data_IF_006331871487
#
_entry.id   IF_006331871487
#
_cell.length_a   1.000
_cell.length_b   1.000
_cell.length_c   1.000
_cell.angle_alpha   90.00
_cell.angle_beta   90.00
_cell.angle_gamma   90.00
#
_symmetry.space_group_name_H-M   'P 1'
#
loop_
_entity.id
_entity.type
_entity.pdbx_description
1 polymer ?
#
# COMPACT_ATOMS: atom_id res chain seq x y z
N UNK A 1 -1.07 1.24 -6.49
CA UNK A 1 -0.51 2.18 -5.17
C UNK A 1 1.01 2.44 -5.85
N UNK A 2 1.93 3.66 -6.01
CA UNK A 2 2.99 3.63 -6.28
C UNK A 2 3.81 3.94 -4.99
N UNK A 3 4.91 3.26 -4.79
CA UNK A 3 5.83 2.81 -3.69
C UNK A 3 6.93 4.26 -4.38
N UNK A 4 7.67 4.61 -3.01
CA UNK A 4 8.60 5.58 -3.40
C UNK A 4 9.69 4.68 -3.63
N UNK A 5 10.95 5.43 -4.36
CA UNK A 5 12.37 5.01 -4.33
C UNK A 5 12.66 4.09 -3.53
N UNK A 6 12.92 5.03 -2.05
CA UNK A 6 13.26 4.14 -1.04
C UNK A 6 12.50 3.50 -0.44
N UNK A 7 10.93 3.02 -0.15
CA UNK A 7 10.57 1.90 -0.22
C UNK A 7 10.80 0.73 -0.87
N UNK A 8 10.68 0.85 -1.87
CA UNK A 8 10.93 -0.26 -2.87
C UNK A 8 12.60 -0.84 -2.47
N UNK A 9 13.44 0.10 -2.52
CA UNK A 9 14.79 -0.68 -2.00
C UNK A 9 14.65 -1.15 -0.70
N UNK A 10 13.94 -0.66 0.38
CA UNK A 10 13.88 -1.60 1.56
C UNK A 10 13.05 -2.48 1.44
N UNK A 11 11.84 -2.66 1.03
CA UNK A 11 11.27 -3.83 0.68
C UNK A 11 12.31 -4.62 -0.25
N UNK A 12 12.93 -4.20 -0.91
CA UNK A 12 13.87 -5.40 -1.61
C UNK A 12 14.85 -6.59 -0.89
N UNK A 13 15.40 -5.36 -0.04
CA UNK A 13 16.25 -5.61 1.14
C UNK A 13 15.59 -6.72 1.82
N UNK A 14 14.31 -6.34 2.41
CA UNK A 14 13.61 -6.75 3.83
C UNK A 14 13.36 -8.21 3.40
N UNK A 15 13.18 -8.54 2.27
CA UNK A 15 12.56 -9.80 1.50
C UNK A 15 13.79 -10.69 1.27
N UNK A 16 14.99 -9.99 0.75
CA UNK A 16 16.38 -10.93 0.75
C UNK A 16 16.41 -11.41 2.00
N UNK A 17 16.75 -11.07 2.77
CA UNK A 17 17.12 -11.20 4.29
C UNK A 17 16.19 -12.25 4.54
N UNK A 18 14.76 -11.65 4.63
CA UNK A 18 13.75 -12.66 4.86
C UNK A 18 14.00 -14.43 4.05
N UNK A 19 14.04 -14.30 2.94
CA UNK A 19 13.74 -15.03 1.80
C UNK A 19 15.64 -15.53 1.29
N UNK A 20 16.49 -16.10 1.74
CA UNK A 20 17.84 -15.97 1.36
C UNK A 20 17.93 -17.07 0.13
N UNK A 21 16.19 -17.80 0.10
CA UNK A 21 16.75 -18.69 -1.42
C UNK A 21 15.44 -18.50 -2.15
N UNK A 22 15.60 -18.59 -3.61
CA UNK A 22 14.25 -18.52 -4.11
C UNK A 22 13.19 -19.48 -4.46
N UNK A 23 13.28 -20.31 -2.94
CA UNK A 23 12.43 -21.57 -3.11
C UNK A 23 11.20 -21.25 -1.98
N UNK A 24 12.13 -20.58 -1.11
CA UNK A 24 11.06 -20.15 0.13
C UNK A 24 9.99 -18.71 -0.26
N UNK A 25 11.08 -17.61 -1.10
CA UNK A 25 10.21 -16.74 -2.05
C UNK A 25 9.21 -17.46 -2.53
N UNK A 26 8.98 -18.83 -3.11
CA UNK A 26 8.12 -19.19 -4.50
C UNK A 26 7.21 -19.58 -3.29
N UNK A 27 8.01 -20.63 -2.15
CA UNK A 27 6.93 -21.03 -1.40
C UNK A 27 5.96 -20.34 -0.76
N UNK A 28 6.54 -19.34 -0.19
CA UNK A 28 5.53 -18.26 0.04
C UNK A 28 4.23 -17.36 -0.98
N UNK A 29 4.90 -17.09 -2.22
CA UNK A 29 4.12 -16.78 -2.75
C UNK A 29 2.79 -18.21 -2.96
N UNK A 30 3.19 -19.08 -3.61
CA UNK A 30 2.16 -20.28 -3.99
C UNK A 30 1.34 -20.46 -2.31
N UNK A 31 1.42 -20.74 -1.40
CA UNK A 31 0.71 -20.86 -0.36
C UNK A 31 0.20 -19.63 0.19
N UNK A 32 0.75 -18.45 0.36
CA UNK A 32 -0.19 -17.19 0.71
C UNK A 32 -0.86 -16.33 -0.27
N UNK A 33 -0.13 -16.16 -1.42
CA UNK A 33 -1.04 -15.26 -2.75
C UNK A 33 -1.45 -16.09 -3.98
N UNK A 34 -1.36 -17.64 -3.97
CA UNK A 34 -1.53 -18.53 -4.94
C UNK A 34 -1.45 -18.09 -6.08
N UNK A 35 0.37 -17.61 -6.37
CA UNK A 35 1.28 -17.12 -7.40
C UNK A 35 1.98 -17.99 -7.54
N UNK A 36 2.33 -18.29 -8.68
CA UNK A 36 3.73 -18.40 -9.24
C UNK A 36 5.25 -17.67 -9.40
N UNK A 37 5.97 -17.80 -8.79
CA UNK A 37 7.05 -17.28 -8.77
C UNK A 37 7.84 -16.62 -10.37
N UNK A 38 7.53 -17.95 -10.84
CA UNK A 38 8.26 -18.01 -12.20
C UNK A 38 7.36 -17.22 -13.27
N UNK A 39 5.88 -17.29 -13.45
CA UNK A 39 5.10 -16.25 -13.87
C UNK A 39 4.72 -14.88 -13.77
N UNK A 40 5.18 -14.86 -12.64
CA UNK A 40 5.15 -13.17 -12.15
C UNK A 40 6.54 -12.55 -12.60
N UNK A 41 7.58 -12.82 -12.05
CA UNK A 41 9.24 -12.66 -12.23
C UNK A 41 9.57 -13.23 -12.90
N UNK A 42 9.48 -14.35 -13.57
CA UNK A 42 10.74 -15.13 -14.18
C UNK A 42 11.40 -16.10 -13.66
N UNK A 43 12.56 -16.44 -14.49
CA UNK A 43 13.72 -16.83 -13.93
C UNK A 43 14.92 -15.96 -14.34
N UNK A 44 16.09 -15.99 -13.24
CA UNK A 44 17.42 -15.24 -12.57
C UNK A 44 17.66 -15.08 -11.53
N UNK A 45 18.54 -13.82 -11.06
CA UNK A 45 19.31 -13.89 -10.07
C UNK A 45 17.71 -13.75 -8.42
N UNK A 46 18.15 -14.07 -7.34
CA UNK A 46 17.04 -13.37 -6.04
C UNK A 46 17.17 -12.04 -6.24
N UNK A 47 17.95 -11.10 -6.60
CA UNK A 47 17.84 -9.89 -6.34
C UNK A 47 16.99 -9.22 -7.59
N UNK A 48 17.13 -10.26 -8.54
CA UNK A 48 16.22 -10.21 -10.16
C UNK A 48 14.99 -9.81 -9.97
N UNK A 49 14.66 -11.53 -9.49
CA UNK A 49 13.73 -12.14 -9.38
C UNK A 49 12.70 -10.89 -7.87
N UNK A 50 13.16 -10.40 -7.06
CA UNK A 50 12.76 -9.96 -6.37
C UNK A 50 12.32 -8.83 -6.57
N UNK A 51 13.03 -7.57 -7.32
CA UNK A 51 13.19 -6.57 -8.25
C UNK A 51 11.34 -7.06 -9.17
N UNK A 52 11.50 -7.47 -9.87
CA UNK A 52 10.35 -7.67 -10.45
C UNK A 52 9.67 -8.18 -10.20
N UNK A 53 9.19 -9.15 -9.02
CA UNK A 53 8.40 -9.62 -8.23
C UNK A 53 7.34 -7.76 -7.53
N UNK A 54 8.30 -7.12 -7.16
CA UNK A 54 8.32 -5.84 -6.52
C UNK A 54 7.22 -5.02 -7.53
N UNK A 55 8.15 -5.02 -8.69
CA UNK A 55 7.39 -4.10 -9.82
C UNK A 55 5.70 -4.84 -10.19
N UNK A 56 5.64 -6.44 -10.16
CA UNK A 56 4.78 -6.94 -10.88
C UNK A 56 3.63 -6.54 -9.65
N UNK A 57 3.67 -6.78 -8.49
CA UNK A 57 3.00 -6.40 -6.75
C UNK A 57 2.71 -5.25 -7.51
N UNK A 58 3.82 -4.05 -7.67
CA UNK A 58 3.39 -2.69 -7.56
C UNK A 58 1.91 -2.19 -8.81
N UNK A 59 2.43 -3.14 -10.25
CA UNK A 59 1.68 -2.46 -11.24
C UNK A 59 0.23 -3.32 -10.99
N UNK A 60 0.02 -4.47 -10.52
CA UNK A 60 -1.44 -5.04 -10.01
C UNK A 60 -1.97 -5.01 -8.91
N UNK A 61 -1.44 -4.02 -8.02
CA UNK A 61 -1.57 -2.94 -6.86
C UNK A 61 -1.81 -4.18 -5.77
N UNK A 62 -1.02 -5.48 -5.87
CA UNK A 62 -0.88 -6.48 -4.46
C UNK A 62 -0.06 -6.39 -3.47
N UNK A 63 0.76 -5.16 -3.74
CA UNK A 63 2.06 -4.82 -2.77
C UNK A 63 1.77 -5.22 -1.30
N UNK A 64 0.65 -4.55 -0.61
CA UNK A 64 -0.12 -5.17 0.52
C UNK A 64 0.01 -6.19 0.72
N UNK A 65 -0.56 -7.14 0.16
CA UNK A 65 -0.88 -8.15 0.06
C UNK A 65 0.88 -9.03 0.22
N UNK A 66 1.58 -8.88 -0.68
CA UNK A 66 3.47 -9.37 -0.74
C UNK A 66 3.75 -9.76 0.61
N UNK A 67 3.53 -8.10 1.27
CA UNK A 67 4.03 -7.89 2.39
C UNK A 67 3.03 -8.19 3.48
N UNK A 68 2.22 -8.38 3.64
CA UNK A 68 1.41 -9.42 5.06
C UNK A 68 1.93 -10.98 4.70
N UNK A 69 2.05 -11.59 3.48
CA UNK A 69 2.14 -13.15 3.58
C UNK A 69 3.43 -12.52 3.95
N UNK A 70 4.47 -12.13 3.24
CA UNK A 70 5.97 -12.16 4.01
C UNK A 70 5.81 -11.99 5.39
N UNK A 71 5.49 -11.37 6.15
CA UNK A 71 5.20 -11.05 7.68
C UNK A 71 4.80 -12.36 8.06
N UNK A 72 3.40 -12.73 7.67
CA UNK A 72 2.91 -13.93 8.10
C UNK A 72 4.47 -14.97 8.43
N UNK A 73 4.62 -15.64 7.37
CA UNK A 73 5.69 -16.04 6.88
C UNK A 73 7.44 -16.07 8.07
N UNK A 74 7.88 -15.00 8.35
CA UNK A 74 8.94 -14.27 9.04
C UNK A 74 8.52 -13.46 9.60
N UNK A 75 7.65 -13.62 10.65
CA UNK A 75 7.04 -12.57 11.98
C UNK A 75 8.12 -11.65 12.48
N UNK A 76 9.38 -12.39 12.68
CA UNK A 76 10.56 -11.84 13.50
C UNK A 76 11.20 -11.22 12.70
N UNK A 77 11.45 -10.84 11.69
CA UNK A 77 12.33 -10.12 10.93
C UNK A 77 11.90 -8.60 10.91
N UNK A 78 12.93 -7.49 11.29
CA UNK A 78 12.37 -6.38 11.73
C UNK A 78 12.30 -5.76 10.81
N UNK A 79 12.90 -5.69 9.39
CA UNK A 79 13.36 -4.51 8.02
C UNK A 79 11.85 -4.86 7.71
N UNK A 80 11.39 -6.30 7.26
CA UNK A 80 9.91 -6.92 7.28
C UNK A 80 8.96 -5.86 8.18
N UNK A 81 9.04 -5.54 9.20
CA UNK A 81 8.23 -5.21 10.57
C UNK A 81 8.29 -3.50 10.52
N UNK A 82 9.50 -3.02 9.92
CA UNK A 82 9.47 -1.50 9.39
C UNK A 82 9.22 -0.93 8.42
N UNK A 83 9.47 -1.85 7.23
CA UNK A 83 9.08 -1.73 5.78
C UNK A 83 7.22 -1.71 5.78
N UNK A 84 6.53 -2.99 6.46
CA UNK A 84 5.09 -2.82 6.78
C UNK A 84 4.58 -1.96 7.40
N UNK A 85 5.26 -1.06 8.35
CA UNK A 85 4.83 -0.13 8.97
C UNK A 85 4.61 1.14 8.26
N UNK A 86 5.48 1.50 7.01
CA UNK A 86 5.64 2.56 6.73
C UNK A 86 4.80 2.32 4.92
N UNK A 87 4.50 1.29 5.02
CA UNK A 87 3.41 0.79 3.85
C UNK A 87 2.16 0.98 3.99
N UNK A 88 1.75 0.55 5.51
CA UNK A 88 0.36 0.72 6.33
C UNK A 88 0.06 2.16 6.68
N UNK A 89 0.63 2.75 7.44
CA UNK A 89 0.69 4.17 7.44
C UNK A 89 0.23 4.96 6.41
N UNK A 90 1.26 4.78 5.32
CA UNK A 90 1.13 5.55 3.75
C UNK A 90 -0.39 5.05 3.05
N UNK A 91 -0.92 3.81 3.35
CA UNK A 91 -2.33 3.63 2.81
C UNK A 91 -3.05 3.85 3.39
N UNK A 92 -3.05 4.35 4.85
CA UNK A 92 -4.22 5.50 5.54
C UNK A 92 -4.05 7.18 5.30
N UNK A 93 -2.98 7.26 4.73
CA UNK A 93 -2.76 8.57 4.55
C UNK A 93 -4.34 9.13 3.11
N UNK A 94 -4.21 8.05 2.21
CA UNK A 94 -4.77 8.37 1.29
C UNK A 94 -6.37 7.83 1.15
N UNK A 95 -6.70 7.57 2.25
CA UNK A 95 -8.01 7.96 2.12
C UNK A 95 -8.62 9.03 2.77
N UNK A 96 -7.63 10.22 3.88
CA UNK A 96 -8.05 11.42 4.25
C UNK A 96 -7.82 12.37 3.24
N UNK A 97 -7.13 12.17 2.12
CA UNK A 97 -6.77 13.46 1.32
C UNK A 97 -7.96 13.76 0.43
N UNK A 98 -9.13 13.03 -0.11
CA UNK A 98 -9.90 12.87 -0.79
C UNK A 98 -11.16 13.57 0.61
N UNK A 99 -11.22 13.47 1.51
CA UNK A 99 -12.41 14.10 2.20
C UNK A 99 -11.88 15.52 2.72
N UNK A 100 -10.49 15.59 2.79
CA UNK A 100 -10.20 17.38 2.40
C UNK A 100 -10.19 17.94 1.30
N UNK A 101 -10.42 17.70 0.58
CA UNK A 101 -10.86 18.86 -0.74
C UNK A 101 -12.47 19.01 -0.69
N UNK A 102 -13.02 18.37 0.27
CA UNK A 102 -14.48 18.88 0.11
C UNK A 102 -15.14 20.06 1.24
N UNK A 103 -14.04 20.57 1.86
CA UNK A 103 -14.09 21.32 2.90
C UNK A 103 -13.28 22.45 2.97
N UNK A 104 -12.65 22.78 1.69
CA UNK A 104 -11.97 24.32 1.25
C UNK A 104 -13.19 25.16 0.36
N UNK A 105 -14.57 25.07 0.25
CA UNK A 105 -15.55 26.05 -0.68
C UNK A 105 -16.74 25.72 0.42
N UNK A 106 -16.74 26.52 1.42
CA UNK A 106 -17.57 26.29 2.87
C UNK A 106 -17.41 27.52 3.82
N UNK A 107 -16.60 28.12 4.00
CA UNK A 107 -16.15 29.13 4.74
C UNK A 107 -15.95 30.67 4.40
N UNK A 108 -16.18 31.51 3.85
CA UNK A 108 -16.53 32.74 4.01
C UNK A 108 -18.21 32.98 3.73
N UNK A 109 -18.68 34.03 5.44
CA UNK A 109 -20.01 33.75 5.36
C UNK A 109 -20.47 35.34 4.62
N UNK A 110 -21.47 35.90 4.70
CA UNK A 110 -22.43 36.35 3.57
C UNK A 110 -22.24 37.90 3.60
N UNK A 111 -21.06 38.45 2.46
CA UNK A 111 -21.61 40.45 2.70
C UNK A 111 -22.74 40.46 1.49
N UNK A 112 -23.76 40.21 2.21
CA UNK A 112 -24.71 41.40 1.90
C UNK A 112 -25.75 41.17 -0.06
N UNK A 113 -26.69 40.92 0.13
CA UNK A 113 -27.76 41.14 -0.90
C UNK A 113 -27.96 40.43 -1.89
N UNK A 114 -28.62 39.72 -1.59
CA UNK A 114 -30.55 39.45 -2.23
C UNK A 114 -31.28 38.30 -1.63
N UNK A 115 -32.30 38.69 -1.85
CA UNK A 115 -33.92 38.46 -1.62
C UNK A 115 -33.91 36.62 -2.12
N UNK A 116 -34.76 36.14 -0.79
CA UNK A 116 -35.96 34.87 -0.93
C UNK A 116 -35.37 33.68 -0.05
N UNK A 117 -35.92 33.67 1.54
CA UNK A 117 -36.79 33.38 1.88
C UNK A 117 -36.63 31.25 2.49
N UNK A 118 -36.37 31.08 3.52
CA UNK A 118 -37.13 30.53 4.56
C UNK A 118 -37.80 29.45 4.37
N UNK A 119 -37.18 28.69 5.50
CA UNK A 119 -37.84 28.15 6.08
C UNK A 119 -37.88 26.44 6.69
N UNK A 120 -37.17 26.13 7.43
CA UNK A 120 -36.70 24.82 8.13
C UNK A 120 -38.47 24.23 8.96
N UNK A 121 -39.09 23.41 9.06
CA UNK A 121 -39.78 22.94 10.05
C UNK A 121 -39.13 22.67 11.15
N UNK A 122 -39.49 22.99 12.24
CA UNK A 122 -40.45 22.34 13.52
C UNK A 122 -39.94 21.50 14.07
N UNK A 123 -40.55 21.03 15.44
CA UNK A 123 -40.11 20.51 16.75
C UNK A 123 -39.43 20.99 17.72
N UNK A 124 -39.68 21.17 18.93
CA UNK A 124 -40.99 20.34 19.66
C UNK A 124 -40.91 21.89 21.09
#
# INVERSE_FOLDING_TARGET
MKLSCELRQGLREALINAFPTKAFLEQMLSFELDKNLEAVAGEGNLETVVFYLIKRAESEGWVGKLVRAARKQNPGNSNLKAIARELLINTYHKEKEAEQQTVKLNHNGPTSNCCCVRLLMSYG
#
